data_IF_166536154131
#
_entry.id   IF_166536154131
#
_cell.length_a   1.000
_cell.length_b   1.000
_cell.length_c   1.000
_cell.angle_alpha   90.00
_cell.angle_beta   90.00
_cell.angle_gamma   90.00
#
_symmetry.space_group_name_H-M   'P 1'
#
loop_
_entity.id
_entity.type
_entity.pdbx_description
1 polymer ?
#
# COMPACT_ATOMS: atom_id res chain seq x y z
N UNK A 1 33.96 -60.74 13.06
CA UNK A 1 34.15 -59.44 11.93
C UNK A 1 32.61 -59.71 10.89
N UNK A 2 32.18 -60.65 10.84
CA UNK A 2 31.20 -60.62 9.61
C UNK A 2 29.44 -59.25 9.84
N UNK A 3 29.47 -59.08 11.71
CA UNK A 3 28.36 -58.40 12.10
C UNK A 3 28.98 -56.88 11.71
N UNK A 4 29.78 -56.29 11.54
CA UNK A 4 30.18 -54.99 11.40
C UNK A 4 30.17 -54.59 10.16
N UNK A 5 30.55 -55.65 8.86
CA UNK A 5 30.05 -54.82 7.27
C UNK A 5 28.77 -55.24 7.35
N UNK A 6 28.02 -56.05 7.77
CA UNK A 6 26.22 -55.76 7.27
C UNK A 6 25.77 -54.42 7.66
N UNK A 7 26.15 -54.24 8.82
CA UNK A 7 25.95 -52.79 9.64
C UNK A 7 26.05 -51.67 8.97
N UNK A 8 27.02 -51.67 8.12
CA UNK A 8 27.79 -50.36 7.19
C UNK A 8 26.78 -50.42 5.97
N UNK A 9 26.44 -51.59 5.11
CA UNK A 9 25.52 -51.58 4.21
C UNK A 9 24.22 -50.98 4.39
N UNK A 10 23.60 -51.46 5.49
CA UNK A 10 22.52 -50.39 5.72
C UNK A 10 22.41 -49.01 5.90
N UNK A 11 23.92 -48.71 6.60
CA UNK A 11 23.60 -46.90 6.79
C UNK A 11 23.85 -46.74 5.32
N UNK A 12 24.69 -47.24 4.44
CA UNK A 12 24.87 -46.69 3.20
C UNK A 12 23.34 -46.16 2.04
N UNK A 13 22.81 -47.67 2.96
CA UNK A 13 21.25 -47.25 1.92
C UNK A 13 20.62 -46.01 2.33
N UNK A 14 20.55 -45.47 3.92
CA UNK A 14 19.78 -45.10 4.65
C UNK A 14 20.44 -42.83 4.23
N UNK A 15 21.95 -43.37 4.05
CA UNK A 15 22.63 -41.80 4.22
C UNK A 15 22.01 -41.32 2.85
N UNK A 16 22.04 -42.31 1.56
CA UNK A 16 21.71 -42.18 0.50
C UNK A 16 19.94 -41.17 0.14
N UNK A 17 19.26 -41.66 1.34
CA UNK A 17 17.35 -41.70 1.13
C UNK A 17 17.07 -40.44 1.89
N UNK A 18 18.45 -39.96 2.91
CA UNK A 18 18.45 -38.76 4.03
C UNK A 18 18.56 -37.72 2.89
N UNK A 19 19.53 -37.92 2.22
CA UNK A 19 20.49 -37.06 1.19
C UNK A 19 19.07 -36.81 0.43
N UNK A 20 18.41 -37.30 -0.02
CA UNK A 20 17.87 -37.27 -1.09
C UNK A 20 16.62 -36.52 -0.69
N UNK A 21 15.96 -36.95 0.45
CA UNK A 21 15.15 -35.88 1.56
C UNK A 21 15.08 -34.62 1.58
N UNK A 22 16.83 -34.35 2.64
CA UNK A 22 17.05 -33.35 2.66
C UNK A 22 17.63 -32.49 1.41
N UNK A 23 17.88 -32.57 0.15
CA UNK A 23 17.92 -31.76 -0.65
C UNK A 23 16.72 -31.37 -1.58
N UNK A 24 15.36 -32.62 -1.50
CA UNK A 24 14.19 -32.30 -1.58
C UNK A 24 13.58 -31.08 -0.89
N UNK A 25 13.85 -30.89 0.22
CA UNK A 25 13.37 -30.07 1.46
C UNK A 25 13.72 -28.78 1.16
N UNK A 26 15.14 -28.58 1.23
CA UNK A 26 15.85 -27.40 0.27
C UNK A 26 15.27 -27.20 -1.18
N UNK A 27 15.06 -27.89 -1.95
CA UNK A 27 14.80 -27.19 -2.95
C UNK A 27 13.04 -26.44 -3.18
N UNK A 28 12.24 -27.70 -2.15
CA UNK A 28 10.70 -26.54 -1.68
C UNK A 28 11.06 -25.32 -1.00
N UNK A 29 12.05 -25.10 -0.30
CA UNK A 29 12.43 -23.78 0.89
C UNK A 29 12.50 -22.78 -0.50
N UNK A 30 13.55 -23.19 -1.41
CA UNK A 30 13.55 -22.38 -2.69
C UNK A 30 12.69 -21.81 -3.29
N UNK A 31 11.99 -23.38 -3.70
CA UNK A 31 10.79 -22.57 -4.29
C UNK A 31 9.74 -21.62 -3.79
N UNK A 32 9.46 -21.95 -2.66
CA UNK A 32 8.69 -20.54 -1.67
C UNK A 32 8.84 -19.74 -1.64
N UNK A 33 10.37 -19.56 -1.55
CA UNK A 33 11.09 -18.28 -1.59
C UNK A 33 10.88 -17.47 -2.61
N UNK A 34 11.22 -18.09 -3.67
CA UNK A 34 10.96 -17.94 -5.21
C UNK A 34 9.78 -17.25 -5.56
N UNK A 35 8.50 -17.62 -4.81
CA UNK A 35 7.14 -17.22 -5.03
C UNK A 35 6.60 -16.25 -4.21
N UNK A 36 7.75 -16.22 -3.20
CA UNK A 36 7.13 -15.12 -2.47
C UNK A 36 7.92 -13.97 -3.10
N UNK A 37 8.90 -13.93 -3.59
CA UNK A 37 9.85 -13.22 -4.02
C UNK A 37 9.17 -12.61 -5.71
N UNK A 38 8.66 -13.05 -6.19
CA UNK A 38 8.15 -12.77 -7.19
C UNK A 38 7.02 -11.43 -6.86
N UNK A 39 6.32 -11.73 -6.24
CA UNK A 39 5.34 -10.02 -5.50
C UNK A 39 6.45 -8.84 -5.11
N UNK A 40 7.84 -8.70 -5.12
CA UNK A 40 8.40 -7.91 -4.28
C UNK A 40 9.05 -7.29 -5.50
N UNK A 41 9.12 -7.89 -7.56
CA UNK A 41 9.96 -7.50 -8.07
C UNK A 41 8.88 -6.38 -9.66
N UNK A 42 7.05 -6.56 -8.74
CA UNK A 42 6.59 -5.29 -9.13
C UNK A 42 7.18 -4.01 -9.05
N UNK A 43 7.68 -3.17 -10.09
CA UNK A 43 8.02 -2.39 -9.79
C UNK A 43 7.28 -0.93 -9.07
N UNK A 44 7.94 -0.36 -8.14
CA UNK A 44 6.77 0.79 -6.89
C UNK A 44 7.29 1.94 -7.46
N UNK A 45 6.81 3.07 -7.54
CA UNK A 45 6.97 4.25 -7.38
C UNK A 45 6.59 5.02 -6.36
N UNK A 46 7.42 5.91 -5.63
CA UNK A 46 7.14 6.69 -4.72
C UNK A 46 6.71 8.01 -5.01
N UNK A 47 5.41 8.09 -3.79
CA UNK A 47 4.98 9.20 -4.00
C UNK A 47 4.74 10.28 -2.55
N UNK A 48 4.32 11.36 -2.04
CA UNK A 48 4.03 11.85 -1.41
C UNK A 48 2.89 12.39 -1.26
N UNK A 49 2.39 12.78 -0.34
CA UNK A 49 1.42 13.75 0.34
C UNK A 49 1.76 14.35 2.01
N UNK A 50 1.26 15.34 2.12
CA UNK A 50 1.45 16.15 3.35
C UNK A 50 0.05 16.18 3.67
N UNK A 51 -0.39 15.75 5.14
CA UNK A 51 -1.76 16.19 5.60
C UNK A 51 -1.49 16.59 7.02
N UNK A 52 -2.15 17.74 7.46
CA UNK A 52 -2.38 18.73 8.88
C UNK A 52 -1.83 17.14 10.21
N UNK A 53 -2.68 15.81 10.06
CA UNK A 53 -3.09 14.98 11.02
C UNK A 53 -3.11 13.71 10.84
N UNK A 54 -2.20 12.98 11.35
CA UNK A 54 -2.12 11.36 10.75
C UNK A 54 -3.35 10.96 11.53
N UNK A 55 -4.90 11.06 11.65
CA UNK A 55 -6.08 10.71 12.04
C UNK A 55 -6.51 10.09 11.51
N UNK A 56 -6.76 8.78 11.08
CA UNK A 56 -7.69 7.95 10.34
C UNK A 56 -6.25 7.39 9.08
N UNK A 57 -5.04 7.70 9.21
CA UNK A 57 -4.31 7.22 8.32
C UNK A 57 -3.25 6.33 8.87
N UNK A 58 -3.17 4.96 8.24
CA UNK A 58 -2.39 4.19 8.70
C UNK A 58 -1.16 3.58 7.91
N UNK A 59 -0.52 3.15 8.37
CA UNK A 59 0.48 2.08 7.46
C UNK A 59 -0.40 0.89 6.89
N UNK A 60 0.18 0.65 5.62
CA UNK A 60 -0.67 -0.42 5.13
C UNK A 60 -1.96 -0.28 4.35
N UNK A 61 -2.30 0.89 4.65
CA UNK A 61 -3.57 1.56 4.14
C UNK A 61 -3.46 0.81 2.48
N UNK A 62 -4.92 0.88 2.25
CA UNK A 62 -4.86 0.43 0.58
C UNK A 62 -4.83 2.55 -0.35
N UNK A 63 -4.54 2.09 -1.18
CA UNK A 63 -4.88 3.71 -2.14
C UNK A 63 -5.33 2.93 -3.37
N UNK A 64 -6.42 3.92 -3.20
CA UNK A 64 -7.11 3.59 -4.44
C UNK A 64 -7.14 4.56 -5.53
N UNK A 65 -7.76 4.25 -6.80
CA UNK A 65 -7.78 5.07 -7.73
C UNK A 65 -9.38 4.65 -8.48
N UNK A 66 -10.32 5.36 -8.71
CA UNK A 66 -11.48 5.14 -9.34
C UNK A 66 -11.65 3.78 -8.82
N UNK A 67 -11.67 3.05 -7.53
CA UNK A 67 -11.74 2.08 -7.11
C UNK A 67 -10.95 0.97 -7.27
N UNK A 68 -10.17 1.11 -7.95
CA UNK A 68 -8.89 -0.22 -8.23
C UNK A 68 -7.87 0.73 -6.97
N UNK A 69 -7.47 -0.55 -6.56
CA UNK A 69 -6.59 -0.77 -5.59
C UNK A 69 -4.90 -0.62 -6.36
N UNK A 70 -4.50 0.76 -6.50
CA UNK A 70 -3.14 1.06 -7.01
C UNK A 70 -1.98 1.11 -6.13
N UNK A 71 -1.57 0.96 -4.61
CA UNK A 71 -0.54 0.75 -4.08
C UNK A 71 -1.20 0.68 -2.49
N UNK A 72 -0.62 1.37 -1.58
CA UNK A 72 -0.25 1.26 -0.30
C UNK A 72 0.46 2.42 0.51
N UNK A 73 0.08 2.72 1.59
CA UNK A 73 0.69 3.85 2.31
C UNK A 73 1.84 3.00 3.09
N UNK A 74 3.22 3.00 2.58
CA UNK A 74 4.43 2.74 3.11
C UNK A 74 4.82 3.09 4.54
N UNK A 75 4.84 4.19 4.91
CA UNK A 75 5.16 5.06 6.18
C UNK A 75 4.40 6.08 6.30
N UNK A 76 4.47 6.44 7.63
CA UNK A 76 3.66 7.96 8.17
C UNK A 76 5.09 8.10 9.06
N UNK A 77 5.09 10.05 8.71
CA UNK A 77 6.52 10.16 9.30
C UNK A 77 6.18 11.82 9.98
N UNK A 78 6.49 12.21 10.77
CA UNK A 78 6.08 13.47 11.21
C UNK A 78 7.20 14.61 10.49
N UNK A 79 6.97 15.65 9.87
CA UNK A 79 7.78 16.58 8.73
C UNK A 79 7.91 17.45 9.50
N UNK A 80 8.85 17.94 9.45
CA UNK A 80 10.18 19.54 10.19
C UNK A 80 8.83 20.34 10.56
N UNK A 81 7.34 20.38 10.22
CA UNK A 81 6.35 21.64 10.26
C UNK A 81 5.45 21.11 11.37
N UNK A 82 5.37 19.89 12.03
CA UNK A 82 4.72 19.43 12.61
C UNK A 82 2.97 18.59 11.67
N UNK A 83 3.38 18.65 10.50
CA UNK A 83 2.33 17.81 9.19
C UNK A 83 3.29 16.61 9.43
N UNK A 84 2.08 15.61 8.81
CA UNK A 84 2.26 14.01 8.62
C UNK A 84 3.15 13.72 7.18
N UNK A 85 4.00 13.57 6.74
CA UNK A 85 4.46 13.05 5.73
C UNK A 85 3.85 11.52 5.41
N UNK A 86 2.99 11.64 4.55
CA UNK A 86 2.85 10.20 3.98
C UNK A 86 3.81 9.77 2.74
N UNK A 87 4.22 8.73 2.83
CA UNK A 87 5.16 8.08 1.50
C UNK A 87 4.08 7.14 0.75
N UNK A 88 3.67 6.95 -0.54
CA UNK A 88 2.33 6.34 -0.91
C UNK A 88 3.84 5.55 -1.79
N UNK A 89 3.19 4.01 -1.59
CA UNK A 89 4.02 3.07 -2.42
C UNK A 89 3.28 2.54 -3.78
N UNK A 90 3.01 3.44 -4.80
CA UNK A 90 2.35 2.84 -6.03
C UNK A 90 2.92 2.00 -7.16
N UNK A 91 2.40 1.23 -6.94
CA UNK A 91 2.62 0.42 -8.75
C UNK A 91 2.87 0.94 -10.20
N UNK A 92 4.32 1.26 -10.51
CA UNK A 92 4.43 1.85 -11.32
C UNK A 92 3.71 2.08 -12.81
N UNK A 93 2.72 0.67 -12.82
CA UNK A 93 2.18 0.72 -13.88
C UNK A 93 0.94 1.76 -14.08
N UNK A 94 0.45 2.15 -12.96
CA UNK A 94 -0.95 2.84 -12.26
C UNK A 94 -0.28 4.81 -12.55
N UNK A 95 0.78 5.12 -12.54
CA UNK A 95 1.60 6.31 -12.47
C UNK A 95 1.26 7.02 -13.58
N UNK A 96 0.79 6.60 -14.60
CA UNK A 96 0.89 6.89 -16.33
C UNK A 96 -0.85 8.02 -15.82
N UNK A 97 -1.54 7.72 -14.88
CA UNK A 97 -2.66 8.38 -14.71
C UNK A 97 -2.89 9.67 -13.58
N UNK A 98 -1.59 9.23 -12.99
CA UNK A 98 -1.33 10.46 -11.98
C UNK A 98 -0.77 11.31 -12.37
N UNK A 99 -1.66 13.23 -12.08
CA UNK A 99 -1.05 14.12 -12.12
C UNK A 99 -0.61 14.83 -11.29
N UNK A 100 0.24 15.99 -11.60
CA UNK A 100 0.96 16.54 -10.41
C UNK A 100 -0.23 17.35 -9.87
N UNK A 101 -1.74 17.75 -10.95
CA UNK A 101 -2.72 18.12 -9.97
C UNK A 101 -3.77 17.25 -8.86
N UNK A 102 -3.50 15.73 -9.10
CA UNK A 102 -3.85 14.75 -8.63
C UNK A 102 -4.09 15.34 -7.30
N UNK A 103 -5.17 14.71 -5.86
CA UNK A 103 -5.70 15.01 -4.79
C UNK A 103 -5.94 13.88 -4.32
N UNK A 104 -4.96 13.48 -3.22
CA UNK A 104 -5.60 12.83 -2.20
C UNK A 104 -6.42 12.36 -1.31
N UNK A 105 -7.62 11.91 -0.78
CA UNK A 105 -8.62 12.15 -0.35
C UNK A 105 -8.67 10.83 0.88
N UNK A 106 -8.95 10.89 1.95
CA UNK A 106 -9.56 10.05 2.91
C UNK A 106 -10.96 9.98 2.84
N UNK A 107 -11.19 8.59 2.67
CA UNK A 107 -12.37 8.33 2.60
C UNK A 107 -12.41 6.87 3.43
N UNK A 108 -13.56 7.20 4.30
CA UNK A 108 -14.47 6.07 5.05
C UNK A 108 -14.88 5.50 4.48
N UNK A 109 -15.18 4.17 4.38
CA UNK A 109 -15.93 3.45 4.02
C UNK A 109 -17.03 2.75 5.24
N UNK A 110 -18.25 2.96 4.78
CA UNK A 110 -19.37 2.19 5.52
C UNK A 110 -19.16 1.51 5.96
N UNK A 111 -18.60 0.36 5.29
CA UNK A 111 -18.23 -1.00 5.93
C UNK A 111 -16.84 -1.19 5.14
N UNK A 112 -15.90 -1.53 6.41
CA UNK A 112 -14.33 -1.75 5.93
C UNK A 112 -13.66 -1.05 6.42
N UNK A 113 -12.12 -0.69 6.25
CA UNK A 113 -11.40 -0.03 6.57
C UNK A 113 -11.41 1.35 5.95
N UNK A 114 -10.72 2.42 5.89
CA UNK A 114 -10.56 3.58 5.43
C UNK A 114 -9.39 3.95 4.70
N UNK A 115 -9.67 4.28 3.36
CA UNK A 115 -9.04 4.38 2.04
C UNK A 115 -8.29 5.56 1.65
N UNK A 116 -6.90 5.67 1.40
CA UNK A 116 -6.75 6.93 0.31
C UNK A 116 -6.79 6.67 -1.20
N UNK A 117 -8.28 7.82 -1.88
CA UNK A 117 -8.41 7.74 -3.13
C UNK A 117 -7.50 8.69 -3.89
N UNK A 118 -7.15 8.60 -4.62
CA UNK A 118 -6.78 9.23 -5.48
C UNK A 118 -7.55 9.97 -6.45
N UNK A 119 -7.40 10.80 -7.01
CA UNK A 119 -8.60 11.38 -7.66
C UNK A 119 -7.78 11.98 -8.99
N UNK A 120 -8.05 11.38 -10.20
CA UNK A 120 -7.67 12.23 -11.11
C UNK A 120 -7.25 13.39 -11.46
N UNK A 121 -6.08 13.90 -12.01
CA UNK A 121 -5.57 14.98 -12.17
C UNK A 121 -6.24 15.50 -13.68
N UNK A 122 -6.11 17.12 -14.50
CA UNK A 122 -6.52 17.34 -15.14
C UNK A 122 -5.80 16.58 -16.74
N UNK A 123 -6.01 16.57 -17.91
CA UNK A 123 -5.22 15.72 -18.69
C UNK A 123 -4.27 17.25 -19.30
N UNK A 124 -4.15 18.22 -18.85
CA UNK A 124 -3.28 19.52 -18.84
C UNK A 124 -2.17 19.12 -18.27
N UNK A 125 -2.61 18.94 -17.11
CA UNK A 125 -1.21 18.62 -16.07
C UNK A 125 0.07 17.43 -16.30
N UNK A 126 1.12 17.66 -16.04
CA UNK A 126 2.16 16.69 -16.18
C UNK A 126 1.84 15.76 -15.77
N UNK A 127 2.26 14.19 -15.88
CA UNK A 127 2.53 13.22 -14.84
C UNK A 127 3.58 13.84 -14.07
N UNK A 128 3.03 13.13 -13.03
CA UNK A 128 3.89 13.42 -11.53
C UNK A 128 4.97 12.21 -11.65
N UNK A 129 6.27 12.67 -11.32
CA UNK A 129 7.55 12.39 -11.04
C UNK A 129 7.53 11.67 -10.26
N UNK A 130 8.77 10.62 -10.13
CA UNK A 130 9.38 9.66 -9.32
C UNK A 130 9.53 10.33 -7.71
N UNK A 131 8.82 10.35 -6.68
CA UNK A 131 9.18 10.95 -5.26
C UNK A 131 8.65 12.28 -5.44
N UNK A 132 7.61 12.43 -6.20
CA UNK A 132 6.65 13.96 -6.44
C UNK A 132 5.59 13.62 -5.17
N UNK A 133 5.42 14.96 -5.41
CA UNK A 133 3.96 15.20 -3.84
C UNK A 133 2.68 15.94 -4.64
N UNK A 134 1.69 15.11 -3.88
CA UNK A 134 0.41 15.42 -4.49
C UNK A 134 -0.28 15.90 -3.31
N UNK A 135 -1.22 17.12 -3.78
CA UNK A 135 -2.23 17.70 -2.56
C UNK A 135 -3.28 16.79 -1.35
N UNK A 136 -3.44 16.76 -0.62
CA UNK A 136 -4.02 15.63 0.24
C UNK A 136 -5.15 16.69 0.91
N UNK A 137 -6.44 16.33 0.84
CA UNK A 137 -7.90 16.84 1.04
C UNK A 137 -8.71 15.96 2.22
N UNK A 138 -8.94 16.16 2.80
CA UNK A 138 -9.43 15.48 4.17
C UNK A 138 -11.53 15.83 3.83
N UNK A 139 -12.02 15.18 2.83
CA UNK A 139 -13.20 14.70 2.95
C UNK A 139 -14.08 15.54 4.15
N UNK A 140 -14.51 17.00 4.19
CA UNK A 140 -15.06 17.23 5.04
C UNK A 140 -16.60 16.23 5.66
N UNK A 141 -16.44 15.71 6.49
CA UNK A 141 -17.23 14.51 7.10
C UNK A 141 -18.68 15.78 7.02
N UNK A 142 -20.09 15.29 6.50
CA UNK A 142 -21.36 15.95 6.16
C UNK A 142 -21.83 16.84 7.85
N UNK A 143 -20.92 17.10 8.26
CA UNK A 143 -21.11 17.88 10.15
C UNK A 143 -21.27 19.09 9.20
N UNK A 144 -22.24 20.05 8.71
CA UNK A 144 -21.88 21.97 8.33
C UNK A 144 -23.33 21.65 7.26
N UNK A 145 -24.21 21.18 7.53
CA UNK A 145 -25.73 21.80 7.18
C UNK A 145 -25.68 23.43 7.24
N UNK A 146 -24.76 24.39 6.84
CA UNK A 146 -25.04 25.84 6.78
C UNK A 146 -26.57 25.90 6.55
N UNK A 147 -27.46 25.62 7.61
CA UNK A 147 -29.06 26.75 7.75
C UNK A 147 -28.56 28.18 7.35
N UNK A 148 -28.64 28.04 5.98
CA UNK A 148 -28.75 29.87 5.57
C UNK A 148 -30.23 30.00 5.79
N UNK A 149 -30.36 30.50 7.47
CA UNK A 149 -31.64 30.95 7.96
C UNK A 149 -31.32 32.55 7.54
N UNK A 150 -31.34 33.32 6.32
CA UNK A 150 -31.82 34.46 5.98
C UNK A 150 -33.71 34.56 6.40
N UNK A 151 -33.66 34.52 7.19
CA UNK A 151 -35.14 35.08 8.05
C UNK A 151 -35.23 36.76 7.78
N UNK A 152 -35.27 37.01 6.42
CA UNK A 152 -35.97 38.58 6.30
C UNK A 152 -36.88 39.13 7.39
N UNK A 153 -36.52 40.11 7.83
CA UNK A 153 -38.21 40.98 8.88
C UNK A 153 -39.30 41.50 8.18
N UNK A 154 -40.24 41.07 8.01
CA UNK A 154 -41.28 41.30 7.23
C UNK A 154 -41.69 42.76 8.18
N UNK A 155 -41.05 44.21 7.76
CA UNK A 155 -41.69 45.15 8.20
C UNK A 155 -43.47 45.12 8.02
N UNK A 156 -44.08 45.30 8.93
CA UNK A 156 -45.38 45.62 8.94
C UNK A 156 -45.44 46.83 9.17
N UNK A 157 -46.40 48.02 8.37
CA UNK A 157 -47.07 48.87 8.82
C UNK A 157 -48.69 48.77 9.37
#
# INVERSE_FOLDING_TARGET
MKILEETDQRFKGIEKKIRLFVSLAVIGILVVIAFIQRDVFIPKTKIFFIADTAQGLSEGMHVKFRGFSIGKIKRLELDDKAGVKAELSIYSKYMKWIRQDSKATLLKEIIGESVVEITPGSERANRIADNGMIEFEREKGISGRKTNSSRKPSRRR
#
